data_IF_445688532916
#
_entry.id   IF_445688532916
#
_cell.length_a   1.000
_cell.length_b   1.000
_cell.length_c   1.000
_cell.angle_alpha   90.00
_cell.angle_beta   90.00
_cell.angle_gamma   90.00
#
_symmetry.space_group_name_H-M   'P 1'
#
loop_
_entity.id
_entity.type
_entity.pdbx_description
1 polymer ?
#
# COMPACT_ATOMS: atom_id res chain seq x y z
N UNK A 1 16.53 -3.11 -27.08
CA UNK A 1 15.09 -2.47 -26.53
C UNK A 1 15.34 -3.21 -24.90
N UNK A 2 15.29 -1.53 -23.80
CA UNK A 2 15.04 -2.20 -22.39
C UNK A 2 13.75 -2.49 -22.36
N UNK A 3 13.96 -3.55 -21.56
CA UNK A 3 12.37 -4.18 -21.02
C UNK A 3 12.44 -3.26 -20.34
N UNK A 4 10.86 -2.97 -19.58
CA UNK A 4 10.48 -2.39 -18.69
C UNK A 4 9.99 -3.20 -17.42
N UNK A 5 10.74 -2.84 -16.69
CA UNK A 5 10.78 -3.68 -14.78
C UNK A 5 9.30 -3.09 -14.40
N UNK A 6 8.64 -3.94 -14.06
CA UNK A 6 7.69 -3.48 -13.19
C UNK A 6 6.99 -3.94 -11.78
N UNK A 7 6.93 -3.46 -10.86
CA UNK A 7 6.63 -4.14 -9.47
C UNK A 7 5.10 -3.26 -8.66
N UNK A 8 4.32 -4.61 -8.98
CA UNK A 8 3.16 -4.55 -7.83
C UNK A 8 3.32 -4.50 -6.56
N UNK A 9 3.15 -3.74 -5.67
CA UNK A 9 3.12 -3.75 -4.33
C UNK A 9 1.59 -3.63 -3.85
N UNK A 10 1.37 -4.26 -2.68
CA UNK A 10 0.13 -4.03 -2.19
C UNK A 10 0.51 -4.51 -0.10
N UNK A 11 -0.80 -3.56 0.10
CA UNK A 11 -1.69 -4.31 1.18
C UNK A 11 -2.56 -4.47 0.99
N UNK A 12 -3.15 -5.95 1.87
CA UNK A 12 -4.71 -6.04 1.87
C UNK A 12 -4.77 -6.92 3.48
N UNK A 13 -5.79 -6.37 4.26
CA UNK A 13 -5.99 -7.04 5.30
C UNK A 13 -7.42 -7.91 5.05
N UNK A 14 -8.15 -7.51 4.07
CA UNK A 14 -9.60 -8.67 3.97
C UNK A 14 -9.45 -9.37 2.50
N UNK A 15 -7.87 -9.44 1.88
CA UNK A 15 -7.24 -10.28 1.28
C UNK A 15 -7.75 -9.65 -0.64
N UNK A 16 -9.13 -8.93 -0.55
CA UNK A 16 -9.35 -8.06 -1.75
C UNK A 16 -8.78 -7.64 -2.56
N UNK A 17 -7.43 -6.70 -2.43
CA UNK A 17 -6.73 -5.82 -2.79
C UNK A 17 -5.42 -6.96 -3.45
N UNK A 18 -5.37 -7.91 -2.58
CA UNK A 18 -4.44 -8.97 -3.10
C UNK A 18 -4.33 -9.65 -4.36
N UNK A 19 -5.73 -10.22 -4.27
CA UNK A 19 -6.68 -10.30 -5.52
C UNK A 19 -6.58 -9.56 -6.88
N UNK A 20 -6.61 -8.81 -6.38
CA UNK A 20 -6.46 -7.06 -7.67
C UNK A 20 -5.30 -7.22 -7.71
N UNK A 21 -4.49 -6.74 -7.10
CA UNK A 21 -2.66 -7.33 -7.37
C UNK A 21 -2.24 -8.32 -7.90
N UNK A 22 -2.34 -9.37 -7.75
CA UNK A 22 -1.93 -10.35 -8.02
C UNK A 22 -2.64 -10.46 -9.47
N UNK A 23 -3.73 -9.94 -10.04
CA UNK A 23 -4.22 -10.36 -11.21
C UNK A 23 -3.95 -9.29 -12.00
N UNK A 24 -3.84 -7.98 -11.67
CA UNK A 24 -3.15 -6.98 -12.08
C UNK A 24 -1.29 -7.17 -12.56
N UNK A 25 -0.78 -7.90 -11.39
CA UNK A 25 0.45 -7.95 -12.21
C UNK A 25 0.77 -9.05 -13.15
N UNK A 26 -0.12 -9.97 -13.21
CA UNK A 26 -0.20 -11.19 -13.47
C UNK A 26 -0.58 -10.52 -15.72
N UNK A 27 -1.43 -9.57 -15.67
CA UNK A 27 -1.64 -9.23 -16.91
C UNK A 27 -0.61 -8.20 -17.80
N UNK A 28 0.20 -7.44 -16.79
CA UNK A 28 1.01 -7.21 -17.12
C UNK A 28 2.53 -7.27 -17.29
N UNK A 29 2.77 -8.43 -16.75
CA UNK A 29 4.12 -9.19 -16.24
C UNK A 29 4.86 -8.54 -15.42
N UNK A 30 4.29 -8.15 -14.15
CA UNK A 30 4.63 -7.28 -12.97
C UNK A 30 5.30 -8.22 -11.88
N UNK A 31 6.56 -8.09 -11.21
CA UNK A 31 6.83 -8.29 -10.08
C UNK A 31 6.22 -8.04 -9.27
N UNK A 32 5.92 -8.66 -7.81
CA UNK A 32 4.80 -8.40 -6.80
C UNK A 32 5.35 -8.48 -5.34
N UNK A 33 4.82 -7.67 -4.80
CA UNK A 33 5.33 -7.44 -3.83
C UNK A 33 4.06 -7.32 -2.55
N UNK A 34 4.40 -8.26 -1.91
CA UNK A 34 2.74 -8.02 -0.38
C UNK A 34 3.44 -6.98 0.64
N UNK A 35 3.15 -6.40 0.88
CA UNK A 35 3.50 -5.39 2.08
C UNK A 35 2.71 -5.97 3.46
N UNK A 36 3.23 -6.50 4.11
CA UNK A 36 2.76 -7.94 5.53
C UNK A 36 3.29 -6.81 6.63
N UNK A 37 2.36 -6.50 7.71
CA UNK A 37 2.47 -6.35 8.79
C UNK A 37 3.31 -7.21 9.59
N UNK A 38 4.33 -6.91 10.47
CA UNK A 38 4.77 -7.60 11.85
C UNK A 38 3.64 -8.69 12.75
N UNK A 39 2.83 -7.47 12.55
CA UNK A 39 1.66 -8.33 13.69
C UNK A 39 0.42 -8.39 11.99
N UNK A 40 -0.12 -9.39 11.83
CA UNK A 40 -1.29 -9.47 10.66
C UNK A 40 -2.67 -9.05 11.39
N UNK A 41 -2.98 -8.57 10.65
CA UNK A 41 -4.99 -7.81 11.10
C UNK A 41 -5.56 -8.96 11.39
N UNK A 42 -5.90 -8.88 12.54
CA UNK A 42 -7.28 -10.26 12.63
C UNK A 42 -8.42 -9.65 12.21
N UNK A 43 -9.79 -10.32 11.84
CA UNK A 43 -11.41 -9.71 11.73
C UNK A 43 -11.18 -8.37 13.03
N UNK A 44 -11.40 -8.60 14.11
CA UNK A 44 -11.80 -7.91 14.85
C UNK A 44 -10.70 -6.41 14.78
N UNK A 45 -9.35 -6.73 14.17
CA UNK A 45 -8.77 -5.52 13.77
C UNK A 45 -9.20 -4.71 12.94
N UNK A 46 -9.65 -4.87 11.97
CA UNK A 46 -10.21 -3.89 10.98
C UNK A 46 -11.74 -3.93 10.95
N UNK A 47 -12.31 -4.55 12.24
CA UNK A 47 -13.72 -4.17 12.26
C UNK A 47 -14.29 -2.56 12.53
N UNK A 48 -14.07 -1.70 11.54
CA UNK A 48 -14.22 -0.24 11.79
C UNK A 48 -15.25 0.47 12.89
N UNK A 49 -16.24 -0.35 12.70
CA UNK A 49 -17.68 -0.20 13.78
C UNK A 49 -17.25 -0.29 15.41
N UNK A 50 -16.26 -1.14 15.56
CA UNK A 50 -15.47 -1.01 16.81
C UNK A 50 -14.62 -0.26 17.12
N UNK A 51 -15.15 0.91 18.07
CA UNK A 51 -14.59 2.52 18.14
C UNK A 51 -12.83 1.02 18.91
N UNK A 52 -12.34 0.37 19.51
CA UNK A 52 -11.36 -0.37 20.04
C UNK A 52 -10.31 -0.93 18.94
N UNK A 53 -11.44 -1.17 17.77
CA UNK A 53 -10.34 -1.78 16.64
C UNK A 53 -8.88 -1.05 16.41
N UNK A 54 -7.64 -1.96 16.29
CA UNK A 54 -6.36 -1.74 15.98
C UNK A 54 -6.75 -0.71 14.73
N UNK A 55 -7.15 -0.92 13.46
CA UNK A 55 -7.50 -0.10 12.58
C UNK A 55 -7.47 1.36 12.76
N UNK A 56 -8.60 1.61 13.95
CA UNK A 56 -9.48 2.55 14.40
C UNK A 56 -8.04 3.68 15.41
N UNK A 57 -7.78 2.53 16.37
CA UNK A 57 -6.61 3.07 17.26
C UNK A 57 -5.27 3.98 16.06
N UNK A 58 -5.05 2.77 15.08
CA UNK A 58 -3.26 3.31 14.25
C UNK A 58 -3.89 4.55 13.45
N UNK A 59 -5.27 4.35 13.18
CA UNK A 59 -5.61 5.79 12.38
C UNK A 59 -5.43 6.89 12.98
N UNK A 60 -6.59 6.84 13.94
CA UNK A 60 -6.44 8.22 14.99
C UNK A 60 -5.32 8.35 15.89
N UNK A 61 -4.34 7.93 16.27
CA UNK A 61 -3.31 8.02 16.68
C UNK A 61 -1.82 8.14 15.68
N UNK A 62 -1.86 8.30 14.33
CA UNK A 62 -0.93 8.23 13.36
C UNK A 62 0.15 7.37 13.33
N UNK A 63 0.06 6.47 13.84
CA UNK A 63 1.14 5.55 14.52
C UNK A 63 1.63 4.46 13.20
N UNK A 64 3.16 4.73 13.11
CA UNK A 64 3.58 3.83 11.81
C UNK A 64 3.09 2.73 12.29
N UNK A 65 2.97 1.06 11.21
CA UNK A 65 2.80 0.08 11.21
C UNK A 65 3.83 -0.78 10.96
N UNK A 66 4.63 -1.55 11.62
CA UNK A 66 5.50 -2.03 11.43
C UNK A 66 5.45 -2.97 10.31
N UNK A 67 6.26 -3.22 9.14
CA UNK A 67 6.42 -3.97 7.90
C UNK A 67 7.41 -5.21 8.34
N UNK A 68 6.65 -6.45 7.86
CA UNK A 68 7.78 -7.89 8.05
C UNK A 68 8.39 -7.85 6.59
N UNK A 69 9.96 -8.11 6.60
CA UNK A 69 10.59 -8.75 5.19
C UNK A 69 10.85 -7.27 4.31
N UNK A 70 11.42 -7.55 3.80
CA UNK A 70 12.16 -6.15 2.63
C UNK A 70 12.18 -6.12 1.14
N UNK A 71 11.63 -5.04 0.70
CA UNK A 71 10.79 -4.91 -0.59
C UNK A 71 12.33 -5.59 -1.33
N UNK A 72 12.10 -5.73 -2.57
CA UNK A 72 12.92 -5.52 -3.65
C UNK A 72 13.26 -3.75 -3.69
N UNK A 73 14.79 -3.97 -4.13
CA UNK A 73 14.83 -2.41 -4.70
C UNK A 73 14.46 -1.99 -5.60
N UNK A 74 13.37 -0.65 -4.79
CA UNK A 74 12.82 0.18 -6.07
C UNK A 74 13.31 0.79 -7.34
N UNK A 75 14.89 1.21 -6.93
CA UNK A 75 16.12 1.75 -7.94
C UNK A 75 15.77 0.46 -9.52
N UNK A 76 15.47 -0.84 -8.96
CA UNK A 76 15.57 -1.39 -10.02
C UNK A 76 14.45 -1.94 -11.10
N UNK A 77 13.12 -0.94 -10.45
CA UNK A 77 11.70 -0.65 -11.32
C UNK A 77 11.32 0.68 -11.58
N UNK A 78 11.37 0.35 -13.32
CA UNK A 78 10.58 1.51 -13.67
C UNK A 78 9.38 2.25 -13.70
N UNK A 79 8.40 1.57 -13.05
CA UNK A 79 6.97 1.76 -12.82
C UNK A 79 6.70 0.72 -11.30
N UNK A 80 6.40 1.63 -10.45
CA UNK A 80 5.64 0.81 -9.28
C UNK A 80 4.02 1.14 -8.77
N UNK A 81 3.79 0.25 -8.86
CA UNK A 81 1.84 0.37 -8.81
C UNK A 81 2.11 0.01 -6.83
N UNK A 82 1.16 1.05 -6.47
CA UNK A 82 0.97 0.74 -4.97
C UNK A 82 -0.47 0.62 -4.16
N UNK A 83 -0.60 -0.76 -4.01
CA UNK A 83 -2.33 -1.23 -3.62
C UNK A 83 -2.70 -1.01 -2.57
N UNK A 84 -3.66 -0.53 -1.64
CA UNK A 84 -3.92 -0.40 -0.69
C UNK A 84 -5.76 -0.22 -1.00
N UNK A 85 -6.62 -0.87 0.34
CA UNK A 85 -7.95 -1.06 0.79
C UNK A 85 -8.03 0.52 1.32
N UNK A 86 -8.90 1.32 0.79
CA UNK A 86 -9.55 2.46 1.50
C UNK A 86 -9.96 3.07 2.41
N UNK A 87 -9.13 3.37 3.62
CA UNK A 87 -9.43 3.36 4.76
C UNK A 87 -9.77 4.53 5.48
N UNK A 88 -10.95 5.04 5.84
CA UNK A 88 -11.29 6.49 6.14
C UNK A 88 -11.21 7.60 5.03
N UNK A 89 -11.07 7.11 4.15
CA UNK A 89 -11.33 7.65 2.63
C UNK A 89 -9.46 8.43 2.34
N UNK A 90 -8.75 7.40 3.03
CA UNK A 90 -7.13 7.27 2.84
C UNK A 90 -6.77 6.10 2.07
N UNK A 91 -5.63 5.84 2.27
CA UNK A 91 -4.34 5.15 2.57
C UNK A 91 -4.31 4.81 4.04
N UNK A 92 -4.39 3.09 4.21
CA UNK A 92 -3.69 2.66 5.58
C UNK A 92 -2.06 3.11 5.95
N UNK A 93 -2.54 3.14 7.03
CA UNK A 93 -1.21 3.74 7.89
C UNK A 93 0.18 3.20 7.43
N UNK A 94 0.52 1.94 7.23
CA UNK A 94 1.10 0.76 6.80
C UNK A 94 2.10 1.23 5.44
N UNK A 95 1.25 1.93 4.69
CA UNK A 95 1.41 2.13 3.47
C UNK A 95 2.30 3.62 3.47
N UNK A 96 1.69 4.57 4.49
CA UNK A 96 3.15 5.64 4.46
C UNK A 96 4.28 4.77 5.83
N UNK A 97 3.96 3.97 6.27
CA UNK A 97 5.16 3.17 7.18
C UNK A 97 6.55 2.74 5.71
N UNK A 98 5.72 2.10 4.63
CA UNK A 98 6.23 1.42 3.65
C UNK A 98 7.38 2.34 2.49
N UNK A 99 6.19 3.74 2.33
CA UNK A 99 6.82 4.45 1.22
C UNK A 99 7.67 5.26 2.16
N UNK A 100 8.00 5.04 3.70
CA UNK A 100 9.45 5.76 4.46
C UNK A 100 10.57 4.99 4.64
N UNK A 101 10.42 3.83 3.92
CA UNK A 101 11.44 2.49 4.38
C UNK A 101 12.47 2.61 2.89
N UNK A 102 12.39 3.68 1.99
CA UNK A 102 12.91 3.44 1.12
C UNK A 102 12.50 4.82 0.09
N UNK A 103 13.53 5.44 -0.63
CA UNK A 103 13.60 6.39 -1.52
C UNK A 103 12.80 6.07 -3.26
N UNK A 104 12.05 6.95 -2.95
CA UNK A 104 10.97 6.65 -4.23
C UNK A 104 11.45 7.68 -5.38
N UNK A 105 12.44 8.81 -4.83
CA UNK A 105 12.81 10.11 -5.44
C UNK A 105 12.90 9.65 -6.99
N UNK A 106 11.98 10.52 -8.09
CA UNK A 106 12.04 10.20 -9.54
C UNK A 106 11.55 9.21 -10.13
N UNK A 107 11.16 8.11 -9.32
CA UNK A 107 10.35 6.84 -9.83
C UNK A 107 8.68 7.29 -10.56
N UNK A 108 8.35 6.30 -11.50
CA UNK A 108 7.10 6.36 -12.09
C UNK A 108 6.22 5.81 -10.51
N UNK A 109 5.42 6.39 -10.34
CA UNK A 109 4.25 5.63 -9.13
C UNK A 109 2.98 5.75 -9.64
N UNK A 110 1.89 5.23 -9.50
CA UNK A 110 0.74 4.69 -9.65
C UNK A 110 0.22 4.19 -8.54
N UNK A 111 -0.83 4.52 -8.26
CA UNK A 111 -1.74 3.73 -6.87
C UNK A 111 -2.81 3.42 -7.66
N UNK A 112 -3.40 2.09 -6.78
CA UNK A 112 -4.37 1.21 -6.85
C UNK A 112 -5.59 1.18 -5.76
N UNK A 113 -6.58 0.84 -5.54
CA UNK A 113 -7.14 1.15 -4.36
C UNK A 113 -8.52 -0.02 -4.61
N UNK A 114 -9.14 -0.84 -3.72
CA UNK A 114 -10.19 -1.02 -3.17
C UNK A 114 -10.75 -1.03 -2.20
N UNK A 115 -12.48 -0.91 -2.37
CA UNK A 115 -13.12 -0.23 -1.33
C UNK A 115 -14.87 -0.83 -1.44
N UNK A 116 -15.16 -0.85 0.22
CA UNK A 116 -16.82 -1.01 -0.04
C UNK A 116 -17.96 0.17 -0.82
N UNK A 117 -17.31 0.62 -1.58
CA UNK A 117 -18.16 2.00 -2.27
C UNK A 117 -17.15 3.56 -1.97
N UNK A 118 -16.03 3.64 -1.50
CA UNK A 118 -15.66 4.47 -1.65
C UNK A 118 -14.72 5.04 -2.89
N UNK A 119 -14.67 6.55 -3.14
CA UNK A 119 -13.86 6.68 -4.29
C UNK A 119 -12.44 7.08 -3.76
N UNK A 120 -11.25 6.78 -4.38
CA UNK A 120 -9.79 7.04 -4.15
C UNK A 120 -9.64 8.46 -3.54
N UNK A 121 -10.22 9.42 -3.05
CA UNK A 121 -10.45 10.44 -2.55
C UNK A 121 -9.29 11.14 -2.86
N UNK A 122 -8.68 11.77 -1.67
CA UNK A 122 -7.32 12.40 -1.47
C UNK A 122 -6.26 11.56 -1.11
N UNK A 123 -5.94 10.41 -1.68
CA UNK A 123 -5.52 9.12 -1.41
C UNK A 123 -4.18 9.44 -1.73
N UNK A 124 -3.88 10.02 -3.46
CA UNK A 124 -2.84 10.52 -3.82
C UNK A 124 -2.27 11.88 -3.49
N UNK A 125 -3.00 12.60 -3.17
CA UNK A 125 -2.84 13.73 -2.47
C UNK A 125 -1.63 13.84 -0.79
N UNK A 126 -2.27 12.69 -0.42
CA UNK A 126 -2.00 12.73 1.09
C UNK A 126 -0.48 11.88 1.09
N UNK A 127 -0.34 10.98 0.17
CA UNK A 127 1.21 10.19 0.00
C UNK A 127 1.83 10.93 -0.91
N UNK A 128 1.36 11.68 -1.84
CA UNK A 128 3.04 12.57 -2.25
C UNK A 128 3.94 13.14 -1.84
N UNK A 129 3.74 13.42 -0.26
CA UNK A 129 4.96 14.08 0.53
C UNK A 129 5.91 13.09 0.74
N UNK A 130 5.91 11.32 0.64
CA UNK A 130 6.32 10.56 0.79
C UNK A 130 7.01 9.87 -0.23
N UNK A 131 6.72 10.62 -1.44
CA UNK A 131 6.99 10.23 -2.71
C UNK A 131 8.15 10.89 -3.56
N UNK A 132 8.56 12.36 -2.54
CA UNK A 132 8.88 13.46 -3.70
C UNK A 132 9.62 13.88 -2.32
N UNK A 133 10.84 13.90 -1.68
CA UNK A 133 11.87 14.05 -0.81
C UNK A 133 13.24 13.99 -1.38
N UNK A 134 13.58 14.43 -2.10
CA UNK A 134 15.45 14.84 -1.80
C UNK A 134 15.12 16.43 -1.34
#
# INVERSE_FOLDING_TARGET
MYMRRILVTYFSAGGITKQVGERLAGAIGADTFAIVPETPYTEADIFWKNPFARCNKEKLGKKDVPIAGKCPDPAAYDLILIGFPIWYGGAPNIIRTFLKQYDFSGKKIAIFATSGGSKMGKSAERLKPYLSES
#
